data_IF_952203423548
#
_entry.id   IF_952203423548
#
_cell.length_a   1.000
_cell.length_b   1.000
_cell.length_c   1.000
_cell.angle_alpha   90.00
_cell.angle_beta   90.00
_cell.angle_gamma   90.00
#
_symmetry.space_group_name_H-M   'P 1'
#
loop_
_entity.id
_entity.type
_entity.pdbx_description
1 polymer ?
#
# COMPACT_ATOMS: atom_id res chain seq x y z
N UNK A 1 2.83 21.88 17.35
CA UNK A 1 4.32 20.93 17.13
C UNK A 1 4.28 19.92 17.55
N UNK A 2 5.31 19.32 16.41
CA UNK A 2 5.23 17.38 16.13
C UNK A 2 6.40 17.14 17.10
N UNK A 3 6.09 16.56 18.10
CA UNK A 3 7.05 15.92 18.74
C UNK A 3 7.30 14.73 18.77
N UNK A 4 7.08 14.24 18.28
CA UNK A 4 7.25 12.66 18.08
C UNK A 4 8.72 12.37 17.72
N UNK A 5 9.27 11.68 18.41
CA UNK A 5 10.82 11.11 18.39
C UNK A 5 11.69 10.58 17.61
N UNK A 6 10.78 10.01 16.89
CA UNK A 6 10.92 9.32 15.78
C UNK A 6 11.06 9.74 13.95
N UNK A 7 10.16 10.98 14.25
CA UNK A 7 9.89 11.64 13.11
C UNK A 7 10.79 12.61 13.35
N UNK A 8 11.42 13.30 14.24
CA UNK A 8 12.71 14.15 14.21
C UNK A 8 13.62 13.80 14.05
N UNK A 9 14.18 12.25 14.28
CA UNK A 9 15.29 11.78 14.03
C UNK A 9 15.12 11.29 12.29
N UNK A 10 13.73 10.39 12.03
CA UNK A 10 14.01 10.62 10.34
C UNK A 10 14.71 11.90 9.69
N UNK A 11 13.34 12.48 9.58
CA UNK A 11 13.82 14.42 9.49
C UNK A 11 15.34 14.97 9.55
N UNK A 12 15.99 15.24 10.47
CA UNK A 12 17.19 15.40 10.64
C UNK A 12 18.58 14.14 9.93
N UNK A 13 18.15 13.05 10.32
CA UNK A 13 19.65 12.02 9.86
C UNK A 13 19.37 11.04 8.59
N UNK A 14 18.30 10.97 8.32
CA UNK A 14 17.87 10.11 6.93
C UNK A 14 18.54 10.70 5.91
N UNK A 15 19.49 10.16 5.24
CA UNK A 15 19.99 10.50 4.24
C UNK A 15 19.38 9.05 2.70
N UNK A 16 19.37 9.58 1.69
CA UNK A 16 19.36 8.92 0.77
C UNK A 16 20.57 7.65 0.19
N UNK A 17 21.88 8.01 0.44
CA UNK A 17 22.73 7.29 0.32
C UNK A 17 22.38 6.01 1.59
N UNK A 18 21.81 6.06 2.73
CA UNK A 18 21.38 4.91 3.24
C UNK A 18 20.35 4.19 3.57
N UNK A 19 19.20 4.83 2.58
CA UNK A 19 17.63 4.38 2.35
C UNK A 19 17.46 4.07 0.90
N UNK A 20 18.71 3.37 0.04
CA UNK A 20 18.71 3.17 -1.27
C UNK A 20 17.11 2.56 -2.47
N UNK A 21 16.37 1.95 -1.15
CA UNK A 21 14.78 1.64 -1.74
C UNK A 21 14.22 3.25 -2.06
N UNK A 22 14.47 4.38 -1.24
CA UNK A 22 13.92 5.49 -1.91
C UNK A 22 14.29 5.81 -2.83
N UNK A 23 15.78 5.72 -3.93
CA UNK A 23 16.02 6.06 -5.43
C UNK A 23 15.60 5.18 -6.29
N UNK A 24 15.05 5.66 -7.90
CA UNK A 24 14.78 5.17 -8.85
C UNK A 24 16.00 4.20 -8.62
N UNK A 25 15.74 2.33 -9.15
CA UNK A 25 16.47 1.60 -9.44
C UNK A 25 17.10 1.93 -10.78
N UNK A 26 18.28 2.08 -10.85
CA UNK A 26 18.92 2.47 -12.18
C UNK A 26 19.17 1.74 -13.54
N UNK A 27 18.86 0.97 -13.10
CA UNK A 27 18.64 -0.97 -13.85
C UNK A 27 17.08 -0.97 -14.65
N UNK A 28 16.03 0.09 -14.26
CA UNK A 28 14.73 -0.16 -14.72
C UNK A 28 14.83 1.02 -16.23
N UNK A 29 14.14 0.54 -16.96
CA UNK A 29 13.68 1.71 -17.95
C UNK A 29 12.51 2.84 -17.04
N UNK A 30 12.67 4.46 -17.56
CA UNK A 30 11.67 5.34 -17.32
C UNK A 30 10.18 4.50 -17.45
N UNK A 31 9.20 4.52 -16.49
CA UNK A 31 7.51 4.10 -16.42
C UNK A 31 7.20 5.38 -17.16
N UNK A 32 6.39 4.74 -18.66
CA UNK A 32 5.31 6.01 -19.46
C UNK A 32 3.95 5.65 -19.25
N UNK A 33 3.13 6.88 -19.45
CA UNK A 33 1.70 6.42 -19.32
C UNK A 33 1.58 5.33 -19.88
N UNK A 34 1.63 5.12 -21.27
CA UNK A 34 1.04 3.65 -21.57
C UNK A 34 1.01 2.44 -20.81
N UNK A 35 2.07 2.62 -20.40
CA UNK A 35 2.25 0.97 -19.19
C UNK A 35 1.25 1.09 -18.12
N UNK A 36 0.05 2.03 -18.00
CA UNK A 36 -1.11 2.17 -16.85
C UNK A 36 -2.50 2.09 -18.18
N UNK A 37 -3.33 1.15 -17.93
CA UNK A 37 -4.17 1.40 -18.83
C UNK A 37 -5.04 2.11 -18.24
N UNK A 38 -5.41 2.97 -18.56
CA UNK A 38 -6.61 3.60 -17.78
C UNK A 38 -7.92 3.43 -18.08
N UNK A 39 -8.50 2.74 -17.38
CA UNK A 39 -9.77 2.46 -17.55
C UNK A 39 -10.83 3.28 -17.65
N UNK A 40 -11.05 3.97 -18.47
CA UNK A 40 -12.02 5.12 -19.11
C UNK A 40 -13.76 5.06 -18.26
N UNK A 41 -14.11 5.43 -17.24
CA UNK A 41 -15.53 5.34 -17.05
C UNK A 41 -16.23 6.54 -16.90
N UNK A 42 -17.39 6.24 -16.88
CA UNK A 42 -18.05 7.87 -16.81
C UNK A 42 -19.06 7.77 -15.88
N UNK A 43 -18.86 6.62 -15.11
CA UNK A 43 -19.73 5.95 -13.49
C UNK A 43 -19.29 5.34 -12.51
N UNK A 44 -18.74 6.10 -11.24
CA UNK A 44 -18.52 5.79 -10.35
C UNK A 44 -18.73 4.75 -9.67
N UNK A 45 -19.62 4.36 -9.49
CA UNK A 45 -20.06 2.68 -9.34
C UNK A 45 -19.77 1.27 -10.45
N UNK A 46 -19.33 2.04 -11.57
CA UNK A 46 -18.30 0.70 -12.55
C UNK A 46 -17.04 0.91 -11.58
N UNK A 47 -16.56 1.81 -11.45
CA UNK A 47 -15.11 2.15 -10.81
C UNK A 47 -14.93 1.56 -9.57
N UNK A 48 -16.29 1.53 -8.54
CA UNK A 48 -16.05 0.76 -7.06
C UNK A 48 -15.93 -0.69 -7.85
N UNK A 49 -17.04 -1.15 -8.79
CA UNK A 49 -17.44 -2.50 -8.92
C UNK A 49 -16.36 -2.99 -9.60
N UNK A 50 -15.55 -2.45 -10.67
CA UNK A 50 -14.06 -2.75 -10.88
C UNK A 50 -13.16 -3.12 -9.70
N UNK A 51 -12.88 -2.06 -9.04
CA UNK A 51 -12.21 -2.59 -8.01
C UNK A 51 -12.74 -3.71 -6.78
N UNK A 52 -13.59 -4.11 -6.78
CA UNK A 52 -14.32 -5.01 -5.77
C UNK A 52 -13.83 -6.28 -7.06
N UNK A 53 -14.04 -6.11 -8.33
CA UNK A 53 -14.35 -7.77 -8.97
C UNK A 53 -12.60 -7.91 -8.87
N UNK A 54 -11.54 -6.81 -8.99
CA UNK A 54 -10.16 -7.05 -8.68
C UNK A 54 -9.92 -7.46 -7.72
N UNK A 55 -10.08 -7.32 -6.35
CA UNK A 55 -9.87 -7.80 -4.90
C UNK A 55 -10.46 -8.80 -5.21
N UNK A 56 -11.62 -9.78 -5.48
CA UNK A 56 -11.97 -10.70 -5.91
C UNK A 56 -11.22 -11.84 -6.16
N UNK A 57 -10.88 -11.62 -7.42
CA UNK A 57 -10.26 -12.00 -8.41
C UNK A 57 -9.17 -12.74 -7.78
N UNK A 58 -8.54 -11.97 -6.79
CA UNK A 58 -7.22 -12.28 -6.24
C UNK A 58 -7.78 -12.80 -4.78
N UNK A 59 -8.63 -13.38 -4.51
CA UNK A 59 -8.87 -14.65 -3.45
C UNK A 59 -9.45 -13.67 -2.19
N UNK A 60 -9.50 -12.52 -2.46
CA UNK A 60 -9.69 -11.73 -1.48
C UNK A 60 -11.14 -10.87 -0.69
N UNK A 61 -11.23 -10.66 0.03
CA UNK A 61 -13.02 -10.30 0.44
C UNK A 61 -13.57 -8.59 -0.02
N UNK A 62 -14.08 -8.24 -0.27
CA UNK A 62 -14.27 -6.24 -0.23
C UNK A 62 -15.52 -6.05 1.02
N UNK A 63 -15.00 -5.67 1.64
CA UNK A 63 -16.11 -5.22 2.85
C UNK A 63 -16.46 -3.83 2.89
N UNK A 64 -17.73 -3.36 2.93
CA UNK A 64 -17.76 -2.00 3.24
C UNK A 64 -18.80 -1.84 4.74
N UNK A 65 -18.57 -0.94 5.56
CA UNK A 65 -19.05 -0.34 6.95
C UNK A 65 -19.32 0.81 6.33
N UNK A 66 -20.81 1.38 6.28
CA UNK A 66 -21.34 2.83 6.09
C UNK A 66 -20.82 3.18 7.80
N UNK A 67 -20.42 4.46 7.75
CA UNK A 67 -20.27 5.13 9.41
C UNK A 67 -20.95 6.47 8.62
N UNK A 68 -21.56 6.59 8.09
CA UNK A 68 -23.00 7.60 7.78
C UNK A 68 -23.07 8.24 9.38
N UNK A 69 -23.34 9.46 9.96
CA UNK A 69 -24.03 9.98 10.37
C UNK A 69 -25.38 10.39 10.63
N UNK A 70 -26.50 10.33 10.78
CA UNK A 70 -27.62 10.68 10.41
C UNK A 70 -27.79 11.85 10.39
N UNK A 71 -26.73 12.37 11.70
CA UNK A 71 -27.10 13.99 12.18
C UNK A 71 -25.93 15.05 11.51
N UNK A 72 -25.64 14.39 10.18
CA UNK A 72 -23.95 15.35 9.82
C UNK A 72 -24.81 15.10 8.23
N UNK A 73 -25.32 13.99 8.01
CA UNK A 73 -25.55 13.31 6.66
C UNK A 73 -24.23 13.30 5.17
N UNK A 74 -23.07 13.75 5.65
CA UNK A 74 -22.16 13.36 5.20
C UNK A 74 -21.33 11.78 4.46
N UNK A 75 -21.44 11.17 3.93
CA UNK A 75 -21.31 9.89 3.36
C UNK A 75 -19.83 9.56 3.99
N UNK A 76 -19.53 8.46 4.80
CA UNK A 76 -18.54 8.06 5.31
C UNK A 76 -18.50 6.54 5.31
N UNK A 77 -17.39 6.34 4.74
CA UNK A 77 -17.50 4.51 4.18
C UNK A 77 -16.07 3.91 5.18
N UNK A 78 -15.86 3.12 5.88
CA UNK A 78 -14.65 2.31 5.92
C UNK A 78 -14.68 1.34 4.92
N UNK A 79 -13.95 0.75 3.65
CA UNK A 79 -13.51 -0.51 2.76
C UNK A 79 -12.63 -1.32 3.84
N UNK A 80 -12.71 -2.32 4.16
CA UNK A 80 -11.77 -3.60 4.54
C UNK A 80 -11.49 -4.83 3.44
N UNK A 81 -10.26 -4.92 3.75
CA UNK A 81 -9.79 -6.12 2.63
C UNK A 81 -8.95 -6.96 3.46
N UNK A 82 -9.22 -7.95 3.95
CA UNK A 82 -8.58 -8.83 4.89
C UNK A 82 -7.77 -9.14 3.98
N UNK A 83 -6.26 -9.32 4.89
CA UNK A 83 -4.70 -9.57 3.94
C UNK A 83 -3.98 -8.62 3.12
N UNK A 84 -5.07 -7.54 2.63
CA UNK A 84 -4.10 -6.98 2.35
C UNK A 84 -2.95 -5.70 3.82
N UNK A 85 -2.05 -5.30 3.33
CA UNK A 85 -1.36 -4.83 4.08
C UNK A 85 -1.22 -2.83 4.51
N UNK A 86 -1.20 -2.98 5.70
CA UNK A 86 -1.08 -1.49 5.91
C UNK A 86 0.17 -1.08 5.58
N UNK A 87 0.77 -0.03 5.45
CA UNK A 87 2.28 0.26 5.76
C UNK A 87 2.81 0.26 6.65
N UNK A 88 1.95 0.14 8.31
CA UNK A 88 2.98 0.03 9.30
C UNK A 88 3.37 -1.56 9.57
N UNK A 89 4.71 -1.37 10.60
CA UNK A 89 5.46 -2.57 11.02
C UNK A 89 4.45 -3.93 11.30
N UNK A 90 3.36 -4.55 10.40
CA UNK A 90 2.45 -5.55 10.83
C UNK A 90 3.07 -6.76 10.06
N UNK A 91 4.23 -7.97 10.57
CA UNK A 91 4.68 -8.39 10.09
C UNK A 91 4.10 -10.18 9.76
N UNK A 92 2.91 -10.02 10.11
CA UNK A 92 2.26 -11.29 9.77
C UNK A 92 2.65 -11.77 8.60
N UNK A 93 2.75 -13.38 8.57
CA UNK A 93 2.84 -13.92 7.17
C UNK A 93 1.73 -13.63 6.55
N UNK A 94 1.88 -13.95 4.93
CA UNK A 94 1.21 -13.25 3.86
C UNK A 94 1.77 -12.78 3.04
N UNK A 95 1.16 -11.49 2.32
CA UNK A 95 1.23 -11.18 1.03
C UNK A 95 2.35 -9.92 1.54
N UNK A 96 2.45 -9.61 2.55
CA UNK A 96 4.47 -9.23 2.56
C UNK A 96 5.44 -10.06 2.02
N UNK A 97 5.35 -11.33 2.25
CA UNK A 97 6.00 -11.41 1.89
C UNK A 97 6.06 -12.76 0.33
N UNK A 98 4.80 -12.99 0.32
CA UNK A 98 4.09 -13.64 -1.21
C UNK A 98 4.23 -12.86 -2.18
N UNK A 99 3.65 -11.71 -2.06
CA UNK A 99 3.74 -10.74 -2.99
C UNK A 99 4.65 -10.61 -4.11
N UNK A 100 6.37 -10.25 -3.43
CA UNK A 100 7.16 -9.83 -4.22
C UNK A 100 7.74 -11.11 -4.96
N UNK A 101 7.63 -12.37 -4.11
CA UNK A 101 8.16 -13.76 -5.11
C UNK A 101 6.81 -13.71 -6.19
N UNK A 102 5.56 -13.74 -6.30
CA UNK A 102 4.59 -13.80 -6.68
C UNK A 102 5.13 -12.68 -8.60
N UNK A 103 5.24 -11.18 -7.93
CA UNK A 103 5.52 -10.37 -9.06
C UNK A 103 6.97 -10.88 -9.67
N UNK A 104 7.60 -11.93 -9.34
CA UNK A 104 9.28 -11.51 -9.52
C UNK A 104 10.08 -10.83 -9.53
N UNK A 105 9.99 -10.02 -8.12
CA UNK A 105 10.92 -8.74 -7.56
C UNK A 105 11.55 -10.10 -6.98
N UNK A 106 11.33 -10.85 -6.07
CA UNK A 106 12.28 -11.57 -5.43
C UNK A 106 12.21 -13.11 -6.11
N UNK A 107 13.19 -14.01 -5.82
CA UNK A 107 13.30 -15.39 -6.16
C UNK A 107 12.67 -16.32 -4.65
N UNK A 108 12.55 -15.50 -3.46
CA UNK A 108 12.38 -16.20 -2.40
C UNK A 108 11.86 -14.74 -1.43
N UNK A 109 10.99 -15.65 -0.46
CA UNK A 109 10.37 -14.68 0.68
C UNK A 109 11.48 -14.13 1.54
N UNK A 110 11.36 -12.48 1.88
CA UNK A 110 12.72 -12.28 3.24
C UNK A 110 11.82 -13.10 4.24
N UNK A 111 13.01 -12.97 5.14
CA UNK A 111 12.86 -13.71 6.66
C UNK A 111 12.55 -12.33 7.25
N UNK A 112 11.55 -12.40 8.50
CA UNK A 112 11.26 -11.16 9.07
C UNK A 112 12.09 -10.23 9.42
N UNK A 113 13.61 -10.77 10.04
CA UNK A 113 14.87 -10.46 10.45
C UNK A 113 15.32 -9.52 9.08
N UNK A 114 14.80 -9.60 8.11
CA UNK A 114 15.38 -9.05 7.11
C UNK A 114 14.53 -7.31 6.60
N UNK A 115 13.54 -7.41 6.85
CA UNK A 115 12.88 -6.54 6.95
C UNK A 115 12.89 -5.27 6.85
N UNK A 116 12.90 -3.97 6.71
CA UNK A 116 13.34 -2.69 6.68
C UNK A 116 13.21 -2.75 8.16
N UNK A 117 13.98 -1.93 9.00
CA UNK A 117 13.67 -1.59 10.56
C UNK A 117 13.47 -0.58 10.87
N UNK A 118 13.28 0.71 9.57
CA UNK A 118 12.62 2.01 9.95
C UNK A 118 11.51 1.95 9.60
N UNK A 119 10.92 2.01 10.34
CA UNK A 119 9.17 2.26 10.63
C UNK A 119 8.58 3.42 9.55
N UNK A 120 7.66 3.61 9.19
CA UNK A 120 7.21 4.63 8.39
C UNK A 120 6.51 5.16 9.16
N UNK A 121 6.38 6.70 9.35
CA UNK A 121 6.00 7.78 10.41
C UNK A 121 4.84 8.55 9.67
N UNK A 122 3.59 8.92 10.05
CA UNK A 122 2.67 9.63 9.80
C UNK A 122 2.14 10.41 10.68
#
# INVERSE_FOLDING_TARGET
MIDDPLALRWWKTARLADCSWLAPAADQPLRKASRFPVVESSDTLEDVEYCRALVEARGMEFLVLDQTRPDIGMPVVRVIVPGMRHFWARFAPGRLYDVPVSMGRRRRPLAEADLNPTPVIA
#
